data_IF_665415565032
#
_entry.id   IF_665415565032
#
_cell.length_a   1.000
_cell.length_b   1.000
_cell.length_c   1.000
_cell.angle_alpha   90.00
_cell.angle_beta   90.00
_cell.angle_gamma   90.00
#
_symmetry.space_group_name_H-M   'P 1'
#
loop_
_entity.id
_entity.type
_entity.pdbx_description
1 polymer ?
#
# COMPACT_ATOMS: atom_id res chain seq x y z
N UNK A 1 -35.95 -2.93 62.12
CA UNK A 1 -35.06 -2.25 61.46
C UNK A 1 -33.93 -2.15 60.49
N UNK A 2 -34.44 -2.99 59.26
CA UNK A 2 -33.73 -3.43 58.47
C UNK A 2 -34.03 -2.44 57.00
N UNK A 3 -34.71 -1.25 57.16
CA UNK A 3 -34.66 -0.75 55.81
C UNK A 3 -33.40 -0.07 55.24
N UNK A 4 -32.32 0.55 56.63
CA UNK A 4 -31.78 1.33 56.12
C UNK A 4 -30.46 1.17 55.55
N UNK A 5 -30.05 -0.65 55.54
CA UNK A 5 -28.94 -1.32 55.25
C UNK A 5 -28.83 -1.36 53.79
N UNK A 6 -30.31 -1.91 52.94
CA UNK A 6 -30.50 -2.18 51.98
C UNK A 6 -30.71 -1.29 50.62
N UNK A 7 -30.78 0.59 51.47
CA UNK A 7 -30.47 1.23 50.22
C UNK A 7 -28.99 2.02 49.96
N UNK A 8 -28.03 1.60 51.06
CA UNK A 8 -26.96 1.90 50.70
C UNK A 8 -26.23 0.84 50.55
N UNK A 9 -26.40 -0.50 50.62
CA UNK A 9 -25.93 -1.28 49.29
C UNK A 9 -26.04 -1.42 48.26
N UNK A 10 -27.30 -0.82 47.76
CA UNK A 10 -27.42 -0.08 46.47
C UNK A 10 -27.04 1.19 45.51
N UNK A 11 -26.84 2.07 46.42
CA UNK A 11 -25.97 3.14 46.29
C UNK A 11 -24.94 2.82 45.68
N UNK A 12 -24.07 1.77 46.93
CA UNK A 12 -22.72 1.32 46.86
C UNK A 12 -22.55 0.73 45.73
N UNK A 13 -23.14 -0.15 45.29
CA UNK A 13 -23.37 -1.26 43.89
C UNK A 13 -23.12 -0.14 42.76
N UNK A 14 -24.50 0.75 42.59
CA UNK A 14 -24.33 1.98 41.34
C UNK A 14 -23.18 2.59 41.08
N UNK A 15 -22.77 3.32 42.31
CA UNK A 15 -21.32 3.90 42.40
C UNK A 15 -20.18 3.17 41.69
N UNK A 16 -19.88 2.14 42.16
CA UNK A 16 -19.16 0.74 41.34
C UNK A 16 -19.03 0.49 40.02
N UNK A 17 -20.57 0.05 39.46
CA UNK A 17 -20.53 0.24 37.97
C UNK A 17 -20.68 0.84 37.39
N UNK A 18 -20.62 2.45 38.06
CA UNK A 18 -20.16 3.82 36.98
C UNK A 18 -18.94 3.70 37.01
N UNK A 19 -17.90 3.32 37.75
CA UNK A 19 -16.70 3.60 38.00
C UNK A 19 -15.93 2.77 36.80
N UNK A 20 -16.28 1.55 36.61
CA UNK A 20 -16.09 0.28 35.96
C UNK A 20 -16.61 1.02 34.46
N UNK A 21 -17.55 1.06 34.08
CA UNK A 21 -17.66 1.63 32.75
C UNK A 21 -17.31 2.91 32.45
N UNK A 22 -16.64 3.77 32.97
CA UNK A 22 -15.80 5.57 32.76
C UNK A 22 -14.70 4.64 33.17
N UNK A 23 -13.74 3.28 33.57
CA UNK A 23 -12.68 2.74 33.27
C UNK A 23 -12.57 2.25 31.80
N UNK A 24 -13.28 1.52 31.25
CA UNK A 24 -13.51 0.72 30.32
C UNK A 24 -13.50 2.06 28.92
N UNK A 25 -13.85 3.30 29.10
CA UNK A 25 -14.16 4.07 28.13
C UNK A 25 -13.15 4.98 27.67
N UNK A 26 -12.61 5.25 28.86
CA UNK A 26 -11.16 5.22 28.84
C UNK A 26 -9.97 4.64 28.42
N UNK A 27 -10.28 3.59 28.82
CA UNK A 27 -9.10 3.03 28.12
C UNK A 27 -9.11 1.93 26.90
N UNK A 28 -10.54 3.02 25.53
CA UNK A 28 -10.78 2.28 24.57
C UNK A 28 -10.34 3.38 23.82
N UNK A 29 -10.64 4.76 24.76
CA UNK A 29 -9.58 6.30 23.87
C UNK A 29 -8.08 6.17 23.74
N UNK A 30 -7.54 5.19 24.79
CA UNK A 30 -6.12 5.22 24.33
C UNK A 30 -5.49 4.36 23.54
N UNK A 31 -5.91 3.40 22.58
CA UNK A 31 -5.65 2.34 21.89
C UNK A 31 -6.56 3.16 20.49
N UNK A 32 -6.04 4.25 19.94
CA UNK A 32 -6.54 5.05 18.38
C UNK A 32 -5.97 3.73 17.88
N UNK A 33 -7.14 4.09 16.08
CA UNK A 33 -6.73 3.43 15.11
C UNK A 33 -5.53 3.41 14.67
N UNK A 34 -4.98 2.31 14.91
CA UNK A 34 -3.33 1.52 14.03
C UNK A 34 -3.57 1.46 12.95
N UNK A 35 -2.65 2.88 12.47
CA UNK A 35 -3.01 2.65 10.76
C UNK A 35 -1.91 1.44 10.79
N UNK A 36 -2.71 0.91 9.49
CA UNK A 36 -2.00 -0.60 9.18
C UNK A 36 -0.78 -0.17 8.11
N UNK A 37 0.31 0.51 8.79
CA UNK A 37 1.68 0.61 7.72
C UNK A 37 2.16 -0.15 6.94
N UNK A 38 2.15 0.05 5.39
CA UNK A 38 2.24 -1.10 4.20
C UNK A 38 3.69 -1.18 5.12
N UNK A 39 4.34 -2.97 4.11
CA UNK A 39 5.26 -3.05 3.99
C UNK A 39 6.02 -2.79 2.56
N UNK A 40 7.59 -2.72 2.75
CA UNK A 40 8.14 -2.33 1.70
C UNK A 40 9.00 -3.14 1.34
N UNK A 41 8.63 -3.57 -0.20
CA UNK A 41 9.44 -4.69 -1.11
C UNK A 41 10.52 -4.01 -1.88
N UNK A 42 11.17 -4.90 -2.48
CA UNK A 42 11.86 -4.93 -3.84
C UNK A 42 11.95 -5.71 -5.21
N UNK A 43 11.59 -5.07 -5.76
CA UNK A 43 12.13 -5.76 -7.15
C UNK A 43 13.14 -5.13 -7.93
N UNK A 44 13.63 -6.41 -8.83
CA UNK A 44 14.31 -5.88 -10.16
C UNK A 44 14.79 -6.42 -11.33
N UNK A 45 15.54 -6.60 -12.43
CA UNK A 45 15.19 -6.60 -13.49
C UNK A 45 15.38 -8.30 -13.89
N UNK A 46 16.33 -8.91 -12.82
CA UNK A 46 16.22 -10.46 -13.00
C UNK A 46 16.05 -10.68 -11.49
N UNK A 47 15.03 -10.35 -10.73
CA UNK A 47 14.21 -10.61 -9.64
C UNK A 47 14.17 -12.38 -9.76
N UNK A 48 13.71 -12.92 -8.23
CA UNK A 48 13.49 -14.07 -8.50
C UNK A 48 13.12 -14.81 -6.72
N UNK A 49 13.34 -13.53 -6.09
CA UNK A 49 13.41 -13.71 -4.21
C UNK A 49 12.26 -13.44 -3.74
N UNK A 50 12.09 -13.53 -2.16
CA UNK A 50 11.01 -13.12 -1.65
C UNK A 50 10.44 -11.37 -1.60
N UNK A 51 11.35 -10.77 -2.46
CA UNK A 51 11.08 -9.31 -2.42
C UNK A 51 11.42 -8.49 -1.04
N UNK A 52 11.91 -8.86 0.18
CA UNK A 52 11.83 -9.20 1.43
C UNK A 52 13.36 -7.66 1.43
N UNK A 53 13.95 -8.19 0.80
CA UNK A 53 15.66 -7.33 0.89
C UNK A 53 15.88 -6.84 -0.53
N UNK A 54 16.63 -6.33 -0.77
CA UNK A 54 17.27 -5.54 -1.80
C UNK A 54 18.47 -7.24 -2.43
N UNK A 55 18.99 -7.68 -1.36
CA UNK A 55 19.28 -8.89 -1.85
C UNK A 55 18.61 -10.36 -2.52
N UNK A 56 17.45 -10.00 -2.41
CA UNK A 56 16.24 -11.16 -2.76
C UNK A 56 15.29 -10.94 -3.31
N UNK A 57 15.53 -9.61 -4.73
CA UNK A 57 14.73 -8.99 -5.29
C UNK A 57 13.35 -9.90 -5.80
N UNK A 58 11.98 -9.46 -5.98
CA UNK A 58 10.66 -9.58 -6.86
C UNK A 58 11.57 -9.58 -8.69
N UNK A 59 10.45 -9.98 -9.44
CA UNK A 59 10.51 -9.38 -10.48
C UNK A 59 8.47 -8.87 -9.99
N UNK A 60 8.62 -7.13 -11.07
CA UNK A 60 7.54 -6.58 -10.79
C UNK A 60 6.30 -7.30 -10.46
N UNK A 61 6.32 -8.23 -11.39
CA UNK A 61 4.95 -9.24 -11.38
C UNK A 61 4.68 -9.84 -10.13
N UNK A 62 5.17 -10.23 -9.18
CA UNK A 62 5.65 -10.89 -8.24
C UNK A 62 4.84 -10.27 -6.68
N UNK A 63 5.09 -9.00 -7.20
CA UNK A 63 4.52 -8.10 -5.71
C UNK A 63 3.21 -7.86 -6.01
N UNK A 64 2.52 -7.96 -7.41
CA UNK A 64 0.96 -8.24 -7.22
C UNK A 64 0.11 -9.51 -6.12
N UNK A 65 0.75 -10.22 -5.93
CA UNK A 65 0.37 -10.80 -5.22
C UNK A 65 0.55 -10.87 -3.60
N UNK A 66 1.00 -10.14 -3.56
CA UNK A 66 1.11 -9.65 -1.80
C UNK A 66 0.94 -8.10 -1.21
N UNK A 67 1.01 -7.37 -2.71
CA UNK A 67 0.47 -5.46 -2.76
C UNK A 67 -0.95 -5.84 -1.94
N UNK A 68 -0.83 -4.48 -0.82
CA UNK A 68 -2.03 -4.30 -0.04
C UNK A 68 -1.72 -2.72 -0.23
N UNK A 69 -2.86 -1.92 0.45
CA UNK A 69 -3.20 -0.40 0.69
C UNK A 69 -1.91 -0.07 1.25
N UNK A 70 -1.32 1.22 0.92
CA UNK A 70 0.23 1.32 1.52
C UNK A 70 1.64 0.35 1.53
N UNK A 71 1.82 -0.23 1.02
CA UNK A 71 2.55 -1.44 0.68
C UNK A 71 3.19 -0.26 -0.40
N UNK A 72 4.69 -0.27 -0.60
CA UNK A 72 5.63 0.55 -1.65
C UNK A 72 6.49 -0.53 -1.91
N UNK A 73 6.59 -0.91 -2.86
CA UNK A 73 7.46 -1.60 -3.74
C UNK A 73 8.54 -0.70 -4.54
N UNK A 74 9.78 -1.06 -4.21
CA UNK A 74 11.23 0.12 -4.25
C UNK A 74 11.59 -0.61 -5.58
N UNK A 75 12.00 -0.13 -6.75
CA UNK A 75 12.64 -0.68 -8.14
C UNK A 75 13.96 -0.42 -7.52
N UNK A 76 15.18 -1.91 -7.72
CA UNK A 76 16.24 -1.71 -8.15
C UNK A 76 16.74 -1.27 -9.55
N UNK A 77 17.96 -0.17 -9.36
CA UNK A 77 18.56 0.39 -10.29
C UNK A 77 18.47 -0.67 -12.32
N UNK A 78 18.42 -0.45 -13.10
CA UNK A 78 18.18 -1.29 -14.07
C UNK A 78 17.42 -1.05 -15.07
N UNK A 79 16.91 -2.11 -16.38
CA UNK A 79 16.08 -1.59 -17.48
C UNK A 79 15.87 -3.13 -17.43
N UNK A 80 14.21 -2.86 -17.51
CA UNK A 80 12.65 -3.88 -16.84
C UNK A 80 12.33 -4.05 -18.05
N UNK A 81 12.61 -5.43 -18.06
CA UNK A 81 12.09 -6.11 -20.26
C UNK A 81 11.20 -7.07 -19.33
N UNK A 82 10.80 -7.30 -20.87
CA UNK A 82 9.66 -8.74 -21.18
C UNK A 82 8.32 -8.54 -20.02
N UNK A 83 7.33 -9.55 -20.74
CA UNK A 83 5.91 -9.38 -19.58
C UNK A 83 5.72 -9.15 -18.07
N UNK A 84 7.29 -9.82 -16.99
CA UNK A 84 6.80 -9.61 -15.70
C UNK A 84 7.52 -8.42 -15.11
N UNK A 85 7.77 -7.40 -15.94
CA UNK A 85 9.09 -6.44 -15.51
C UNK A 85 7.90 -4.85 -16.19
N UNK A 86 6.84 -5.21 -16.30
CA UNK A 86 5.88 -3.82 -16.61
C UNK A 86 4.99 -3.69 -15.32
N UNK A 87 4.57 -2.34 -14.87
CA UNK A 87 3.81 -1.92 -14.01
C UNK A 87 2.53 -1.71 -14.51
N UNK A 88 1.95 -3.20 -14.35
CA UNK A 88 0.32 -3.81 -15.06
C UNK A 88 -0.12 -4.56 -13.99
N UNK A 89 -0.35 -4.10 -12.83
CA UNK A 89 -1.18 -4.79 -11.53
C UNK A 89 -2.67 -5.50 -12.23
N UNK A 90 -3.06 -6.45 -11.36
CA UNK A 90 -4.35 -6.61 -11.69
C UNK A 90 -4.84 -5.55 -11.65
N UNK A 91 -6.51 -5.81 -12.73
CA UNK A 91 -8.03 -4.95 -12.42
C UNK A 91 -8.48 -5.14 -10.87
N UNK A 92 -8.48 -3.81 -10.54
CA UNK A 92 -9.01 -3.35 -9.54
C UNK A 92 -8.48 -3.38 -8.20
N UNK A 93 -6.88 -4.21 -7.95
CA UNK A 93 -6.32 -4.29 -6.99
C UNK A 93 -5.78 -2.61 -6.79
N UNK A 94 -5.90 -1.74 -5.58
CA UNK A 94 -5.72 -0.44 -5.23
C UNK A 94 -5.44 -0.31 -4.13
N UNK A 95 -5.29 1.08 -4.16
CA UNK A 95 -4.77 1.61 -2.50
C UNK A 95 -5.85 2.43 -1.99
N UNK A 96 -5.53 3.02 -1.07
CA UNK A 96 -6.79 3.50 -0.13
C UNK A 96 -6.45 5.05 0.84
N UNK A 97 -7.37 5.67 0.56
CA UNK A 97 -7.40 7.08 0.79
C UNK A 97 -6.39 6.87 2.10
N UNK A 98 -5.28 8.05 1.63
CA UNK A 98 -4.09 8.13 2.90
C UNK A 98 -3.51 6.78 3.00
N UNK A 99 -3.57 5.74 2.31
CA UNK A 99 -2.54 4.70 1.81
C UNK A 99 -2.61 4.02 0.35
N UNK A 100 -2.02 5.05 -0.29
CA UNK A 100 -1.78 4.16 -1.63
C UNK A 100 -0.49 3.29 -1.76
N UNK A 101 -0.88 2.48 -2.87
CA UNK A 101 0.50 1.78 -3.34
C UNK A 101 0.82 2.23 -4.10
N UNK A 102 2.70 2.38 -3.74
CA UNK A 102 3.67 3.12 -4.41
C UNK A 102 4.95 2.65 -5.11
N UNK A 103 4.97 2.70 -6.18
CA UNK A 103 5.58 2.00 -7.21
C UNK A 103 7.41 3.58 -7.36
N UNK A 104 8.28 3.08 -6.66
CA UNK A 104 9.25 4.04 -6.95
C UNK A 104 10.64 3.58 -7.00
N UNK A 105 11.41 4.16 -8.23
CA UNK A 105 12.87 3.70 -8.13
C UNK A 105 13.30 4.35 -6.99
N UNK A 106 14.47 3.11 -6.37
CA UNK A 106 15.71 3.75 -5.14
C UNK A 106 16.15 4.73 -6.07
N UNK A 107 16.70 4.99 -6.78
CA UNK A 107 17.55 5.53 -7.23
C UNK A 107 16.74 6.75 -8.13
N UNK A 108 16.72 7.84 -8.07
CA UNK A 108 15.29 9.16 -8.90
C UNK A 108 15.95 8.59 -10.53
N UNK A 109 15.80 8.59 -11.53
CA UNK A 109 15.76 8.51 -12.78
C UNK A 109 16.65 7.16 -13.48
N UNK A 110 17.03 6.38 -12.53
CA UNK A 110 18.06 5.21 -12.65
C UNK A 110 16.89 3.42 -12.97
N UNK A 111 15.89 3.33 -13.54
CA UNK A 111 14.80 2.87 -13.97
C UNK A 111 14.37 3.15 -14.82
N UNK A 112 14.51 2.18 -15.82
CA UNK A 112 13.69 2.11 -16.87
C UNK A 112 13.03 1.01 -16.99
N UNK A 113 11.14 1.33 -17.64
CA UNK A 113 10.80 -0.27 -17.86
C UNK A 113 10.47 0.47 -19.27
N UNK A 114 10.99 -0.68 -20.26
CA UNK A 114 10.94 -1.11 -21.52
C UNK A 114 9.67 -1.99 -22.18
N UNK A 115 9.04 -1.44 -22.79
CA UNK A 115 7.48 -2.01 -23.32
C UNK A 115 8.05 -2.98 -24.61
N UNK A 116 9.19 -2.82 -24.89
CA UNK A 116 10.04 -3.66 -26.35
C UNK A 116 9.38 -3.46 -27.66
N UNK A 117 8.20 -2.24 -27.44
CA UNK A 117 7.34 -2.36 -28.61
C UNK A 117 6.30 -2.97 -28.86
N UNK A 118 6.11 -3.64 -27.96
CA UNK A 118 5.51 -5.13 -27.55
C UNK A 118 3.95 -4.89 -26.16
N UNK A 119 4.50 -4.14 -25.33
CA UNK A 119 3.81 -3.78 -24.30
C UNK A 119 4.00 -2.30 -24.11
N UNK A 120 2.49 -2.22 -22.61
CA UNK A 120 2.43 -1.31 -21.71
C UNK A 120 3.31 -1.24 -20.83
N UNK A 121 4.32 0.07 -20.45
CA UNK A 121 5.52 -0.23 -19.79
C UNK A 121 4.34 0.12 -17.99
N UNK A 122 3.58 1.45 -18.19
CA UNK A 122 2.82 1.34 -17.02
C UNK A 122 1.62 1.51 -17.56
N UNK A 123 0.50 0.31 -17.01
CA UNK A 123 -0.59 0.17 -17.66
C UNK A 123 -1.59 0.34 -16.15
N UNK A 124 -2.54 1.20 -15.66
CA UNK A 124 -3.42 1.25 -14.49
C UNK A 124 -4.81 1.28 -15.06
N UNK A 125 -5.49 -0.32 -15.04
CA UNK A 125 -6.83 -0.57 -15.47
C UNK A 125 -8.03 -0.68 -14.25
N UNK A 126 -8.85 -0.08 -14.01
CA UNK A 126 -9.34 0.12 -12.72
C UNK A 126 -8.66 0.03 -11.74
N UNK A 127 -7.45 0.21 -11.37
CA UNK A 127 -6.82 0.60 -10.05
C UNK A 127 -6.45 2.19 -9.95
N UNK A 128 -7.17 2.63 -8.33
CA UNK A 128 -7.48 3.61 -7.94
C UNK A 128 -5.76 3.72 -6.89
N UNK A 129 -5.53 4.91 -6.10
CA UNK A 129 -4.85 5.48 -5.33
C UNK A 129 -3.51 4.64 -5.26
N UNK A 130 -2.70 4.87 -6.73
CA UNK A 130 -1.13 4.23 -6.94
C UNK A 130 -0.50 5.44 -6.77
N UNK A 131 0.52 5.74 -6.17
CA UNK A 131 1.71 6.36 -6.57
C UNK A 131 2.95 6.03 -7.52
N UNK A 132 3.53 6.53 -8.81
CA UNK A 132 4.36 6.03 -9.32
C UNK A 132 5.45 7.27 -9.83
N UNK A 133 6.44 6.92 -9.16
CA UNK A 133 8.11 8.07 -8.74
C UNK A 133 8.99 7.63 -9.46
N UNK A 134 9.89 8.16 -9.97
CA UNK A 134 11.24 8.58 -9.97
C UNK A 134 11.38 7.59 -11.50
N UNK A 135 11.19 6.90 -11.93
CA UNK A 135 10.78 5.54 -13.17
C UNK A 135 10.86 6.82 -14.62
N UNK A 136 11.77 6.19 -15.40
CA UNK A 136 11.50 6.35 -17.06
C UNK A 136 10.65 5.13 -17.50
N UNK A 137 9.56 5.30 -18.92
CA UNK A 137 8.78 4.02 -19.13
C UNK A 137 9.28 4.33 -20.90
N UNK A 138 9.69 3.73 -22.00
CA UNK A 138 9.68 3.67 -23.23
C UNK A 138 9.33 2.58 -24.07
N UNK A 139 9.46 2.58 -25.53
CA UNK A 139 9.16 1.65 -26.20
C UNK A 139 7.58 1.06 -25.64
N UNK A 140 7.14 1.55 -26.02
CA UNK A 140 4.96 0.99 -25.77
C UNK A 140 4.27 0.60 -27.49
N UNK A 141 4.13 -0.01 -27.31
CA UNK A 141 2.96 -0.83 -28.25
C UNK A 141 1.30 0.35 -28.23
N UNK A 142 1.51 1.13 -27.26
CA UNK A 142 0.22 1.73 -27.04
C UNK A 142 1.05 3.30 -26.07
N UNK A 143 0.45 4.00 -25.99
CA UNK A 143 0.60 4.81 -24.37
C UNK A 143 1.42 4.50 -23.62
N UNK A 144 2.59 5.17 -23.59
CA UNK A 144 3.78 5.22 -22.72
C UNK A 144 3.20 5.24 -20.82
N UNK A 145 2.31 5.98 -20.49
CA UNK A 145 1.61 5.82 -19.80
C UNK A 145 0.59 6.28 -19.55
N UNK A 146 -0.55 4.97 -19.41
CA UNK A 146 -2.39 4.81 -19.48
C UNK A 146 -2.74 4.82 -18.10
N UNK A 147 -3.32 5.36 -17.93
CA UNK A 147 -4.44 5.37 -16.36
C UNK A 147 -5.68 5.15 -17.10
N UNK A 148 -6.55 3.86 -17.15
CA UNK A 148 -7.75 3.89 -17.75
C UNK A 148 -8.58 3.23 -16.53
N UNK A 149 -9.84 4.43 -16.16
CA UNK A 149 -10.82 3.70 -14.77
C UNK A 149 -10.64 3.77 -13.81
N UNK A 150 -9.37 4.30 -13.87
CA UNK A 150 -8.67 4.96 -12.35
C UNK A 150 -8.42 5.48 -11.56
N UNK A 151 -8.89 6.75 -10.18
CA UNK A 151 -8.58 7.76 -9.94
C UNK A 151 -7.32 7.82 -8.75
N UNK A 152 -7.44 8.87 -8.51
CA UNK A 152 -6.69 9.09 -7.28
C UNK A 152 -5.14 8.45 -7.18
N UNK A 153 -4.30 8.55 -8.89
CA UNK A 153 -3.46 8.11 -8.94
C UNK A 153 -2.47 9.50 -8.80
N UNK A 154 -1.44 9.12 -8.60
CA UNK A 154 -0.16 10.22 -9.06
C UNK A 154 0.81 9.49 -9.62
N UNK A 155 1.64 10.50 -10.61
CA UNK A 155 2.66 10.25 -11.38
C UNK A 155 3.29 11.24 -11.52
N UNK A 156 4.32 11.28 -10.86
CA UNK A 156 5.29 12.27 -10.44
C UNK A 156 7.01 12.22 -11.12
N UNK A 157 7.84 12.85 -11.56
CA UNK A 157 9.43 12.65 -11.96
C UNK A 157 9.16 11.35 -12.77
N UNK A 158 8.58 11.27 -13.90
CA UNK A 158 8.86 10.49 -14.91
C UNK A 158 9.05 10.76 -15.73
N UNK A 159 9.94 10.08 -16.41
CA UNK A 159 10.39 10.47 -17.83
C UNK A 159 9.37 9.45 -18.49
N UNK A 160 8.93 10.23 -20.08
CA UNK A 160 8.03 8.72 -20.78
C UNK A 160 7.86 9.45 -22.00
#
# INVERSE_FOLDING_TARGET
MQISQSCANQLFSLTMKKKIILLNLLLILLIGPVLAQGKTYYASPTGGGDGLFPSSPFLISDFWNVAKPGDILILLDGIYKGPNSMIDPPDYLSGSEGNPITIKAKNDGMVTIDGEGVRRPVYLYHNDWFVIEGINACNSSKSVVEISRGNHNIIRRVCA
#
